data_IF_533128847457
#
_entry.id   IF_533128847457
#
_cell.length_a   1.000
_cell.length_b   1.000
_cell.length_c   1.000
_cell.angle_alpha   90.00
_cell.angle_beta   90.00
_cell.angle_gamma   90.00
#
_symmetry.space_group_name_H-M   'P 1'
#
loop_
_entity.id
_entity.type
_entity.pdbx_description
1 polymer ?
#
# COMPACT_ATOMS: atom_id res chain seq x y z
N UNK A 1 -49.50 -19.28 -37.71
CA UNK A 1 -48.37 -20.05 -37.27
C UNK A 1 -47.18 -18.93 -37.53
N UNK A 2 -46.59 -18.28 -39.00
CA UNK A 2 -45.45 -18.06 -39.60
C UNK A 2 -45.50 -16.50 -38.30
N UNK A 3 -46.47 -16.41 -38.04
CA UNK A 3 -46.25 -14.71 -37.37
C UNK A 3 -45.56 -14.79 -36.18
N UNK A 4 -45.59 -15.62 -35.17
CA UNK A 4 -45.06 -15.78 -33.97
C UNK A 4 -43.45 -16.16 -34.19
N UNK A 5 -43.09 -16.72 -35.20
CA UNK A 5 -41.60 -17.11 -35.41
C UNK A 5 -41.03 -15.97 -35.39
N UNK A 6 -41.76 -15.00 -35.89
CA UNK A 6 -40.58 -13.50 -36.33
C UNK A 6 -40.65 -12.51 -34.97
N UNK A 7 -41.93 -13.19 -34.83
CA UNK A 7 -41.97 -12.19 -33.20
C UNK A 7 -41.00 -12.38 -31.63
N UNK A 8 -40.56 -13.71 -32.01
CA UNK A 8 -39.87 -14.66 -31.30
C UNK A 8 -38.44 -14.39 -31.96
N UNK A 9 -38.42 -14.08 -33.16
CA UNK A 9 -36.68 -13.80 -33.40
C UNK A 9 -36.40 -12.25 -32.88
N UNK A 10 -36.84 -11.57 -32.99
CA UNK A 10 -37.11 -10.36 -32.64
C UNK A 10 -36.84 -10.14 -31.06
N UNK A 11 -37.04 -10.76 -30.59
CA UNK A 11 -37.38 -10.83 -29.01
C UNK A 11 -35.98 -11.44 -28.55
N UNK A 12 -35.31 -12.40 -29.17
CA UNK A 12 -34.42 -12.99 -29.25
C UNK A 12 -33.09 -12.56 -28.82
N UNK A 13 -33.18 -11.58 -30.07
CA UNK A 13 -31.93 -10.48 -30.89
C UNK A 13 -31.97 -9.20 -29.60
N UNK A 14 -33.57 -9.03 -29.56
CA UNK A 14 -33.39 -7.70 -28.33
C UNK A 14 -32.78 -8.15 -26.87
N UNK A 15 -33.20 -9.40 -26.36
CA UNK A 15 -32.71 -10.28 -25.27
C UNK A 15 -30.72 -10.25 -25.23
N UNK A 16 -30.35 -10.86 -26.61
CA UNK A 16 -29.14 -11.09 -27.00
C UNK A 16 -28.62 -9.83 -26.70
N UNK A 17 -28.67 -8.81 -27.03
CA UNK A 17 -28.25 -7.28 -27.26
C UNK A 17 -28.29 -6.97 -25.56
N UNK A 18 -29.67 -6.95 -24.70
CA UNK A 18 -29.43 -6.24 -23.57
C UNK A 18 -27.99 -7.44 -22.66
N UNK A 19 -28.60 -8.37 -23.27
CA UNK A 19 -27.76 -9.92 -22.41
C UNK A 19 -26.15 -9.61 -22.49
N UNK A 20 -25.04 -8.95 -23.79
CA UNK A 20 -24.24 -8.40 -23.91
C UNK A 20 -24.24 -6.89 -23.66
N UNK A 21 -24.83 -6.13 -23.26
CA UNK A 21 -24.78 -5.18 -22.32
C UNK A 21 -24.32 -4.88 -20.81
N UNK A 22 -25.16 -5.95 -20.59
CA UNK A 22 -25.26 -6.03 -18.88
C UNK A 22 -23.69 -6.73 -18.87
N UNK A 23 -23.47 -7.91 -19.54
CA UNK A 23 -22.06 -8.49 -19.41
C UNK A 23 -21.16 -7.83 -19.45
N UNK A 24 -20.93 -6.65 -20.46
CA UNK A 24 -19.69 -5.67 -20.25
C UNK A 24 -20.06 -4.78 -19.18
N UNK A 25 -21.05 -4.21 -18.91
CA UNK A 25 -21.01 -3.07 -17.81
C UNK A 25 -20.76 -4.05 -16.38
N UNK A 26 -20.73 -5.67 -16.10
CA UNK A 26 -20.48 -6.61 -14.78
C UNK A 26 -18.68 -6.75 -15.32
N UNK A 27 -18.29 -6.39 -16.23
CA UNK A 27 -16.60 -6.91 -17.18
C UNK A 27 -16.02 -5.41 -15.99
N UNK A 28 -16.82 -4.28 -16.93
CA UNK A 28 -15.95 -3.21 -16.27
C UNK A 28 -15.87 -2.93 -14.65
N UNK A 29 -17.17 -3.04 -14.35
CA UNK A 29 -17.61 -3.23 -12.83
C UNK A 29 -16.05 -4.50 -12.06
N UNK A 30 -16.19 -5.39 -12.43
CA UNK A 30 -14.92 -6.48 -12.37
C UNK A 30 -13.56 -5.70 -12.36
N UNK A 31 -13.07 -4.98 -12.91
CA UNK A 31 -11.92 -4.47 -13.39
C UNK A 31 -11.70 -3.55 -12.22
N UNK A 32 -12.84 -2.54 -12.11
CA UNK A 32 -12.44 -1.85 -11.01
C UNK A 32 -12.03 -1.95 -9.48
N UNK A 33 -13.02 -3.15 -9.22
CA UNK A 33 -12.42 -3.87 -7.92
C UNK A 33 -11.24 -4.66 -8.06
N UNK A 34 -10.98 -5.39 -9.21
CA UNK A 34 -10.01 -5.55 -9.38
C UNK A 34 -8.66 -4.54 -8.77
N UNK A 35 -8.43 -3.45 -9.74
CA UNK A 35 -7.88 -2.25 -9.79
C UNK A 35 -7.38 -1.65 -8.49
N UNK A 36 -8.62 -1.44 -7.53
CA UNK A 36 -8.37 -1.45 -6.10
C UNK A 36 -8.20 -2.21 -5.24
N UNK A 37 -8.40 -3.31 -5.11
CA UNK A 37 -7.68 -4.49 -4.40
C UNK A 37 -5.88 -4.64 -4.60
N UNK A 38 -5.31 -4.49 -6.04
CA UNK A 38 -4.35 -4.60 -6.39
C UNK A 38 -3.32 -3.53 -5.44
N UNK A 39 -4.05 -2.23 -5.50
CA UNK A 39 -3.65 -1.00 -4.71
C UNK A 39 -3.72 -0.84 -3.37
N UNK A 40 -4.74 -2.13 -2.45
CA UNK A 40 -4.50 -1.85 -1.19
C UNK A 40 -3.85 -3.26 -0.89
N UNK A 41 -3.35 -4.11 -1.68
CA UNK A 41 -2.16 -5.16 -1.81
C UNK A 41 -0.49 -4.07 -1.08
N UNK A 42 -0.79 -3.61 -2.58
CA UNK A 42 0.60 -2.61 -2.85
C UNK A 42 0.76 -1.97 -0.92
N UNK A 43 -0.30 -1.28 -0.85
CA UNK A 43 -0.34 -0.15 0.39
C UNK A 43 0.31 -1.11 1.85
N UNK A 44 -0.58 -2.12 1.55
CA UNK A 44 -0.34 -2.98 2.83
C UNK A 44 1.24 -3.69 3.27
N UNK A 45 1.92 -4.04 1.67
CA UNK A 45 3.32 -4.53 1.77
C UNK A 45 4.20 -3.35 1.94
N UNK A 46 3.91 -2.33 1.38
CA UNK A 46 4.51 -0.92 1.52
C UNK A 46 4.86 -0.67 3.54
N UNK A 47 3.48 -0.22 3.67
CA UNK A 47 3.44 -0.41 5.56
C UNK A 47 4.31 -1.54 6.26
N UNK A 48 4.38 -2.84 5.93
CA UNK A 48 4.77 -3.99 6.38
C UNK A 48 6.08 -3.71 6.28
N UNK A 49 6.52 -3.41 5.16
CA UNK A 49 8.47 -2.92 4.54
C UNK A 49 8.63 -2.13 5.63
N UNK A 50 7.98 -1.16 5.87
CA UNK A 50 8.22 0.18 6.78
C UNK A 50 8.64 -0.37 8.19
N UNK A 51 7.68 -0.84 8.96
CA UNK A 51 7.61 -1.46 10.01
C UNK A 51 8.52 -2.69 9.97
N UNK A 52 9.06 -2.99 9.53
CA UNK A 52 10.20 -4.16 9.30
C UNK A 52 11.41 -3.60 9.85
N UNK A 53 11.56 -2.36 8.74
CA UNK A 53 13.01 -1.65 8.99
C UNK A 53 13.06 -0.65 9.72
N UNK A 54 12.03 -0.72 10.31
CA UNK A 54 11.84 0.41 11.75
C UNK A 54 12.39 -0.47 12.46
N UNK A 55 11.97 -1.45 12.93
CA UNK A 55 11.79 -2.72 13.92
C UNK A 55 13.40 -3.40 14.03
N UNK A 56 13.92 -3.02 13.16
CA UNK A 56 15.45 -3.65 12.13
C UNK A 56 16.35 -2.38 13.10
N UNK A 57 16.08 -0.90 12.73
CA UNK A 57 16.79 -0.12 13.08
C UNK A 57 16.81 0.09 14.67
N UNK A 58 15.50 -0.15 15.12
CA UNK A 58 15.35 -0.22 16.72
C UNK A 58 15.84 -1.06 17.25
N UNK A 59 15.82 -2.37 17.13
CA UNK A 59 16.77 -3.50 17.34
C UNK A 59 18.63 -4.00 17.22
N UNK A 60 18.97 -2.76 16.23
CA UNK A 60 20.26 -2.51 16.32
C UNK A 60 20.69 -1.77 17.14
N UNK A 61 19.78 -0.72 17.74
CA UNK A 61 20.30 0.13 18.25
C UNK A 61 20.06 -0.35 19.75
N UNK A 62 18.97 -1.25 20.26
CA UNK A 62 19.12 -2.12 21.54
C UNK A 62 20.44 -2.94 21.66
N UNK A 63 21.15 -3.46 20.75
CA UNK A 63 22.42 -3.51 20.41
C UNK A 63 23.40 -3.21 21.36
N UNK A 64 23.60 -2.08 20.55
CA UNK A 64 24.75 -0.83 20.83
C UNK A 64 24.04 0.57 21.11
N UNK A 65 23.30 -0.10 22.54
CA UNK A 65 22.84 1.45 23.13
C UNK A 65 23.80 2.62 23.76
N UNK A 66 25.02 2.31 23.94
CA UNK A 66 26.09 2.86 24.28
C UNK A 66 26.65 3.88 23.52
N UNK A 67 26.20 3.92 22.16
CA UNK A 67 26.51 4.41 20.88
C UNK A 67 25.02 4.73 19.63
N UNK A 68 24.14 5.26 20.69
CA UNK A 68 23.05 5.66 19.80
C UNK A 68 23.02 6.96 18.95
N UNK A 69 24.16 7.93 19.55
CA UNK A 69 23.82 9.31 18.73
C UNK A 69 24.50 8.68 17.33
N UNK A 70 25.33 7.50 16.99
CA UNK A 70 26.03 7.24 15.53
C UNK A 70 25.06 6.69 14.67
N UNK A 71 23.51 6.33 15.52
CA UNK A 71 22.32 5.97 14.59
C UNK A 71 21.61 7.27 14.15
N UNK A 72 21.72 8.78 14.57
CA UNK A 72 21.41 9.91 14.30
C UNK A 72 21.38 9.64 12.93
N UNK A 73 20.28 9.84 11.91
CA UNK A 73 20.09 9.90 10.38
C UNK A 73 18.88 11.08 10.48
N UNK A 74 19.16 11.78 9.31
CA UNK A 74 18.17 12.88 8.55
C UNK A 74 17.57 12.66 7.00
N UNK A 75 16.61 12.11 7.13
CA UNK A 75 15.71 11.50 5.85
C UNK A 75 16.81 10.70 5.13
N UNK A 76 17.23 9.80 5.12
CA UNK A 76 18.16 9.02 4.48
C UNK A 76 17.68 8.18 3.19
N UNK A 77 18.24 8.17 2.03
CA UNK A 77 17.34 7.56 1.43
C UNK A 77 17.39 5.70 1.77
N UNK A 78 16.14 5.57 1.29
CA UNK A 78 15.74 3.78 1.29
C UNK A 78 15.05 3.16 0.31
N UNK A 79 16.43 2.52 -0.06
CA UNK A 79 15.87 1.65 -1.54
C UNK A 79 14.81 0.70 -1.45
N UNK A 80 14.17 -0.12 -0.20
CA UNK A 80 13.53 -0.91 -0.49
C UNK A 80 11.88 -0.64 -0.44
N UNK A 81 11.72 1.46 -0.06
CA UNK A 81 10.38 1.70 -0.58
C UNK A 81 10.90 2.57 -1.49
N UNK A 82 9.50 3.03 -2.06
CA UNK A 82 9.40 4.40 -3.54
C UNK A 82 9.34 5.34 -2.96
N UNK A 83 10.46 6.42 -3.32
CA UNK A 83 11.08 7.77 -2.80
C UNK A 83 11.27 7.65 -0.92
N UNK A 84 11.43 6.46 -0.61
CA UNK A 84 11.55 6.02 0.58
C UNK A 84 12.79 6.78 1.14
N UNK A 85 12.04 7.59 2.78
CA UNK A 85 13.64 7.76 3.73
C UNK A 85 13.21 7.64 5.14
N UNK A 86 14.63 7.60 6.04
CA UNK A 86 14.15 7.16 7.25
C UNK A 86 15.19 8.57 7.87
N UNK A 87 14.20 9.02 8.87
CA UNK A 87 14.92 9.66 9.64
C UNK A 87 14.92 8.99 11.28
N UNK A 88 16.26 9.16 12.17
CA UNK A 88 16.16 8.54 13.29
C UNK A 88 16.35 10.03 14.36
N UNK A 89 15.79 9.85 15.26
CA UNK A 89 16.13 10.75 15.98
C UNK A 89 16.00 10.25 17.51
N UNK A 90 17.17 10.29 18.45
CA UNK A 90 17.49 10.33 19.78
C UNK A 90 17.37 11.16 20.82
N UNK A 91 16.56 11.18 21.69
CA UNK A 91 16.13 12.25 22.57
C UNK A 91 16.46 11.36 24.38
N UNK A 92 17.77 11.84 24.43
CA UNK A 92 17.97 10.83 26.02
C UNK A 92 18.21 9.56 25.84
N UNK A 93 17.09 8.75 26.40
CA UNK A 93 16.72 6.90 26.29
C UNK A 93 15.84 6.54 24.98
N UNK A 94 15.18 7.60 24.42
CA UNK A 94 14.10 7.60 23.63
C UNK A 94 14.50 7.57 22.60
N UNK A 95 14.33 6.68 21.47
CA UNK A 95 14.49 6.38 20.35
C UNK A 95 13.29 6.97 19.28
N UNK A 96 13.45 7.80 18.15
CA UNK A 96 12.11 7.52 17.32
C UNK A 96 12.55 7.58 15.63
N UNK A 97 12.51 6.52 15.19
CA UNK A 97 12.37 5.99 13.73
C UNK A 97 10.83 6.24 13.15
N UNK A 98 11.31 7.01 12.29
CA UNK A 98 10.43 7.62 11.21
C UNK A 98 10.54 7.73 9.73
N UNK A 99 9.77 6.72 8.81
CA UNK A 99 9.94 6.24 7.79
C UNK A 99 8.73 6.92 7.07
N UNK A 100 9.43 7.67 6.10
CA UNK A 100 8.47 7.97 5.03
C UNK A 100 8.83 7.38 3.42
N UNK A 101 7.95 7.06 2.91
CA UNK A 101 7.53 6.39 1.33
C UNK A 101 6.21 7.38 0.71
N UNK A 102 6.52 7.32 -0.74
CA UNK A 102 6.00 8.02 -1.85
C UNK A 102 5.25 6.84 -2.62
N UNK A 103 3.89 6.00 -2.87
CA UNK A 103 3.70 5.06 -3.54
C UNK A 103 3.50 5.59 -5.08
N UNK A 104 3.81 4.73 -6.03
CA UNK A 104 3.99 5.15 -7.60
C UNK A 104 2.38 5.85 -7.64
N UNK A 105 2.49 7.07 -8.58
CA UNK A 105 1.22 7.58 -8.99
C UNK A 105 0.09 8.23 -7.68
N UNK A 106 0.77 8.04 -6.42
CA UNK A 106 0.07 9.25 -5.30
C UNK A 106 1.13 10.32 -4.88
N UNK A 107 -0.03 11.47 -4.85
CA UNK A 107 0.43 12.74 -4.35
C UNK A 107 1.55 12.84 -2.64
N UNK A 108 0.35 12.06 -2.30
CA UNK A 108 0.77 11.38 -0.79
C UNK A 108 1.59 10.79 -0.31
N UNK A 109 2.46 11.99 0.77
CA UNK A 109 3.56 10.87 1.49
C UNK A 109 2.48 10.15 2.45
N UNK A 110 3.36 8.83 2.57
CA UNK A 110 2.90 8.05 3.79
C UNK A 110 3.84 7.70 4.55
N UNK A 111 3.77 8.21 6.14
CA UNK A 111 4.68 7.89 7.02
C UNK A 111 4.62 6.90 8.19
N UNK A 112 5.49 6.14 8.64
CA UNK A 112 5.71 5.16 9.86
C UNK A 112 6.50 5.97 10.94
N UNK A 113 6.17 5.98 12.25
CA UNK A 113 6.80 6.31 13.06
C UNK A 113 6.55 5.23 14.53
N UNK A 114 8.08 5.06 14.93
CA UNK A 114 8.06 3.86 15.82
C UNK A 114 8.99 4.82 17.00
N UNK A 115 8.47 5.19 18.41
CA UNK A 115 9.18 5.26 19.04
C UNK A 115 10.03 4.11 20.34
N UNK A 116 10.42 3.81 20.78
CA UNK A 116 11.28 3.03 21.87
C UNK A 116 11.94 3.60 22.83
N UNK A 117 11.61 3.41 24.51
CA UNK A 117 12.46 3.96 25.00
C UNK A 117 13.97 3.22 25.61
N UNK A 118 14.80 3.37 25.64
CA UNK A 118 16.05 2.28 25.37
C UNK A 118 16.57 2.42 27.13
N UNK A 119 16.45 1.11 27.98
CA UNK A 119 16.76 1.38 29.02
C UNK A 119 18.24 0.90 29.40
N UNK A 120 18.82 2.24 29.80
CA UNK A 120 20.23 1.51 30.28
C UNK A 120 20.60 0.98 31.30
N UNK A 121 21.03 -0.52 31.38
CA UNK A 121 21.21 -1.05 32.85
C UNK A 121 22.00 -0.45 33.26
#
# INVERSE_FOLDING_TARGET
MIRNARGQEGSALVEALVSVLLFSIGIIALLRVLGASVKDAGDVEYRATAATLADQTIGMMWVDRANLAAYVEDAVALDALPNGTRTVAVAGNVVTVTINWQPPGIAAVHTHTVSATLMSN
#
